data_IF_603565374700
#
_entry.id   IF_603565374700
#
_cell.length_a   1.000
_cell.length_b   1.000
_cell.length_c   1.000
_cell.angle_alpha   90.00
_cell.angle_beta   90.00
_cell.angle_gamma   90.00
#
_symmetry.space_group_name_H-M   'P 1'
#
loop_
_entity.id
_entity.type
_entity.pdbx_description
1 polymer ?
#
# COMPACT_ATOMS: atom_id res chain seq x y z
N UNK A 1 -23.75 -74.90 -42.13
CA UNK A 1 -24.79 -73.92 -40.77
C UNK A 1 -23.95 -73.28 -40.20
N UNK A 2 -23.69 -72.32 -39.89
CA UNK A 2 -23.51 -71.03 -39.13
C UNK A 2 -24.11 -71.01 -38.40
N UNK A 3 -24.10 -70.93 -36.98
CA UNK A 3 -24.50 -69.90 -35.87
C UNK A 3 -24.00 -68.54 -35.69
N UNK A 4 -23.84 -67.30 -35.74
CA UNK A 4 -23.68 -66.43 -35.28
C UNK A 4 -24.47 -65.96 -33.77
N UNK A 5 -22.98 -66.05 -33.07
CA UNK A 5 -23.40 -65.18 -31.50
C UNK A 5 -22.49 -64.58 -31.16
N UNK A 6 -22.67 -62.99 -31.82
CA UNK A 6 -22.64 -62.10 -31.27
C UNK A 6 -23.01 -61.40 -29.76
N UNK A 7 -22.53 -61.31 -28.38
CA UNK A 7 -22.81 -61.23 -27.49
C UNK A 7 -23.10 -59.45 -27.45
N UNK A 8 -23.92 -59.02 -27.51
CA UNK A 8 -24.10 -57.66 -27.15
C UNK A 8 -24.15 -57.33 -25.60
N UNK A 9 -22.46 -57.08 -25.27
CA UNK A 9 -22.11 -56.29 -24.04
C UNK A 9 -21.73 -54.97 -23.77
N UNK A 10 -21.51 -54.55 -24.67
CA UNK A 10 -20.29 -53.45 -25.19
C UNK A 10 -22.01 -52.12 -25.36
N UNK A 11 -23.10 -52.18 -25.18
CA UNK A 11 -24.30 -51.22 -26.42
C UNK A 11 -24.79 -50.70 -24.50
N UNK A 12 -24.58 -51.57 -23.34
CA UNK A 12 -25.16 -50.85 -22.30
C UNK A 12 -24.35 -49.83 -20.97
N UNK A 13 -23.14 -50.06 -21.72
CA UNK A 13 -22.21 -49.08 -20.83
C UNK A 13 -22.26 -47.67 -21.28
N UNK A 14 -22.73 -47.59 -22.24
CA UNK A 14 -22.84 -45.98 -23.05
C UNK A 14 -24.02 -45.00 -22.51
N UNK A 15 -24.84 -45.73 -21.91
CA UNK A 15 -25.63 -45.01 -20.87
C UNK A 15 -25.56 -45.14 -19.51
N UNK A 16 -24.71 -44.81 -19.58
CA UNK A 16 -24.04 -44.15 -17.82
C UNK A 16 -23.75 -42.93 -18.05
N UNK A 17 -23.47 -42.19 -19.10
CA UNK A 17 -23.20 -40.93 -19.29
C UNK A 17 -23.76 -39.85 -17.89
N UNK A 18 -23.00 -39.66 -16.71
CA UNK A 18 -23.85 -38.68 -16.44
C UNK A 18 -23.65 -37.82 -17.08
N UNK A 19 -25.25 -36.83 -16.98
CA UNK A 19 -25.17 -35.35 -16.86
C UNK A 19 -23.81 -34.48 -16.81
N UNK A 20 -23.03 -34.13 -17.41
CA UNK A 20 -22.16 -32.91 -17.55
C UNK A 20 -22.89 -32.02 -17.26
N UNK A 21 -22.85 -31.33 -16.01
CA UNK A 21 -22.89 -30.11 -14.87
C UNK A 21 -22.22 -29.36 -16.21
N UNK A 22 -22.94 -28.41 -16.82
CA UNK A 22 -22.45 -27.24 -17.44
C UNK A 22 -22.66 -26.28 -16.32
N UNK A 23 -21.20 -25.97 -15.92
CA UNK A 23 -20.99 -24.59 -15.13
C UNK A 23 -22.45 -23.57 -15.58
N UNK A 24 -23.38 -22.96 -15.09
CA UNK A 24 -24.16 -21.97 -14.74
C UNK A 24 -23.09 -20.78 -15.17
N UNK A 25 -23.51 -19.87 -17.17
CA UNK A 25 -22.82 -18.94 -17.33
C UNK A 25 -22.55 -17.84 -16.51
N UNK A 26 -21.28 -17.53 -15.80
CA UNK A 26 -21.02 -16.99 -15.14
C UNK A 26 -21.98 -15.60 -15.04
N UNK A 27 -22.62 -14.85 -14.11
CA UNK A 27 -23.29 -13.92 -13.78
C UNK A 27 -22.24 -12.88 -14.20
N UNK A 28 -22.18 -12.15 -15.48
CA UNK A 28 -21.62 -10.94 -15.25
C UNK A 28 -22.07 -9.80 -14.94
N UNK A 29 -21.46 -9.66 -13.72
CA UNK A 29 -21.81 -8.78 -12.82
C UNK A 29 -20.84 -7.09 -13.36
N UNK A 30 -22.24 -6.85 -14.35
CA UNK A 30 -22.19 -5.30 -14.66
C UNK A 30 -22.01 -4.42 -13.62
N UNK A 31 -20.43 -3.49 -13.47
CA UNK A 31 -21.10 -2.40 -12.49
C UNK A 31 -21.59 -1.32 -12.52
N UNK A 32 -22.46 -0.78 -11.96
CA UNK A 32 -22.72 0.51 -11.89
C UNK A 32 -22.10 1.48 -12.39
N UNK A 33 -22.55 2.37 -13.12
CA UNK A 33 -21.40 3.27 -13.11
C UNK A 33 -20.85 4.44 -12.15
N UNK A 34 -19.57 3.79 -12.25
CA UNK A 34 -18.62 4.99 -10.99
C UNK A 34 -18.15 6.39 -11.73
N UNK A 35 -18.14 7.71 -11.34
CA UNK A 35 -18.21 8.66 -11.38
C UNK A 35 -17.23 8.63 -10.23
N UNK A 36 -16.17 8.89 -11.10
CA UNK A 36 -14.82 9.27 -10.48
C UNK A 36 -14.33 10.60 -10.70
N UNK A 37 -14.28 11.44 -9.48
CA UNK A 37 -14.23 12.46 -9.03
C UNK A 37 -12.58 13.18 -9.18
N UNK A 38 -11.66 13.22 -9.72
CA UNK A 38 -10.59 13.77 -9.49
C UNK A 38 -10.94 15.80 -9.02
N UNK A 39 -10.33 15.72 -7.80
CA UNK A 39 -9.56 17.14 -7.38
C UNK A 39 -8.01 17.43 -7.42
N UNK A 40 -7.87 17.95 -8.45
CA UNK A 40 -6.47 18.77 -8.45
C UNK A 40 -6.13 19.59 -7.11
N UNK A 41 -5.20 18.65 -6.28
CA UNK A 41 -4.52 19.31 -5.20
C UNK A 41 -3.52 20.25 -5.51
N UNK A 42 -4.16 21.44 -5.86
CA UNK A 42 -3.47 22.92 -5.82
C UNK A 42 -2.48 23.13 -5.07
N UNK A 43 -1.34 22.47 -5.05
CA UNK A 43 0.49 22.34 -4.32
C UNK A 43 0.23 23.77 -3.73
N UNK A 44 -0.10 24.30 -2.89
CA UNK A 44 0.38 25.39 -2.17
C UNK A 44 1.86 25.22 -1.92
N UNK A 45 2.52 26.28 -2.55
CA UNK A 45 3.92 26.39 -1.75
C UNK A 45 4.30 26.07 -0.32
N UNK A 46 5.10 25.41 -0.22
CA UNK A 46 5.81 24.69 0.83
C UNK A 46 5.54 25.54 2.26
N UNK A 47 4.75 25.63 3.48
CA UNK A 47 4.90 26.74 4.58
C UNK A 47 6.97 26.87 4.79
N UNK A 48 7.21 28.39 4.91
CA UNK A 48 8.63 28.96 5.12
C UNK A 48 9.29 27.32 6.58
N UNK A 49 8.70 26.80 7.21
CA UNK A 49 9.52 25.44 8.21
C UNK A 49 9.27 24.37 7.49
N UNK A 50 8.76 24.35 5.95
CA UNK A 50 9.23 22.68 5.73
C UNK A 50 10.69 23.07 5.06
N UNK A 51 11.28 21.62 5.18
CA UNK A 51 12.56 21.09 4.32
C UNK A 51 12.35 20.50 3.42
N UNK A 52 12.30 20.73 2.33
CA UNK A 52 12.33 20.02 1.08
C UNK A 52 14.08 19.20 0.78
N UNK A 53 13.40 17.94 0.62
CA UNK A 53 14.70 16.89 0.27
C UNK A 53 14.54 16.35 -1.02
N UNK A 54 15.32 16.29 -2.12
CA UNK A 54 15.03 16.12 -3.32
C UNK A 54 15.39 14.92 -3.63
N UNK A 55 14.94 14.13 -4.76
CA UNK A 55 15.38 13.17 -5.10
C UNK A 55 16.95 12.75 -6.16
N UNK A 56 17.30 14.14 -6.39
CA UNK A 56 18.43 13.96 -7.18
C UNK A 56 19.35 13.60 -5.70
N UNK A 57 18.98 14.15 -4.68
CA UNK A 57 20.29 14.16 -3.42
C UNK A 57 19.72 12.98 -2.75
N UNK A 58 18.67 11.74 -2.79
CA UNK A 58 18.50 10.67 -2.39
C UNK A 58 19.14 9.63 -3.45
N UNK A 59 19.21 9.85 -4.47
CA UNK A 59 20.00 9.45 -5.60
C UNK A 59 21.55 8.45 -5.83
N UNK A 60 22.31 10.37 -5.41
CA UNK A 60 23.62 10.07 -4.71
C UNK A 60 23.78 8.95 -3.52
N UNK A 61 23.06 8.80 -2.26
CA UNK A 61 22.81 7.26 -0.97
C UNK A 61 22.54 5.84 -1.59
N UNK A 62 22.88 4.99 -1.03
CA UNK A 62 23.17 3.77 -0.63
C UNK A 62 22.03 3.77 0.54
N UNK A 63 20.54 3.42 0.07
CA UNK A 63 19.76 2.71 1.58
C UNK A 63 19.73 1.20 1.63
N UNK A 64 20.58 1.07 2.79
CA UNK A 64 19.81 -0.63 3.09
C UNK A 64 18.09 -0.89 2.91
N UNK A 65 17.18 -0.04 3.52
CA UNK A 65 16.16 0.05 3.66
C UNK A 65 15.35 1.22 3.43
N UNK A 66 13.96 1.35 2.63
CA UNK A 66 13.21 2.62 2.61
C UNK A 66 13.45 3.38 3.83
N UNK A 67 13.19 2.56 5.09
CA UNK A 67 13.24 4.00 5.99
C UNK A 67 14.18 4.34 6.48
N UNK A 68 15.44 4.05 6.08
CA UNK A 68 16.43 5.19 6.34
C UNK A 68 16.96 6.22 5.32
N UNK A 69 15.81 6.29 4.46
CA UNK A 69 15.41 7.76 3.18
C UNK A 69 14.93 8.45 4.59
N UNK A 70 14.25 8.16 5.77
CA UNK A 70 13.97 8.97 6.89
C UNK A 70 14.67 9.48 8.03
N UNK A 71 15.91 8.96 7.72
CA UNK A 71 17.58 9.54 8.28
C UNK A 71 17.88 10.64 7.86
N UNK A 72 17.33 10.92 6.29
CA UNK A 72 17.64 11.61 5.71
C UNK A 72 16.95 13.33 6.30
N UNK A 73 16.40 13.17 7.23
CA UNK A 73 15.29 14.40 7.70
C UNK A 73 15.71 14.93 8.87
N UNK A 74 16.69 15.98 8.78
CA UNK A 74 17.42 16.80 9.87
C UNK A 74 16.78 17.04 11.34
N UNK A 75 17.33 16.48 12.22
CA UNK A 75 16.41 16.66 13.49
C UNK A 75 15.57 15.64 13.91
N UNK A 76 15.78 14.37 12.70
CA UNK A 76 15.08 12.82 12.86
C UNK A 76 15.86 12.13 13.70
N UNK A 77 15.59 11.32 13.83
CA UNK A 77 16.28 9.64 14.33
C UNK A 77 15.45 8.59 14.31
N UNK A 78 15.55 7.75 13.36
CA UNK A 78 14.69 6.41 12.65
C UNK A 78 15.76 5.26 13.10
N UNK A 79 14.51 3.97 14.26
CA UNK A 79 15.07 3.22 15.04
C UNK A 79 14.32 2.07 14.08
N UNK A 80 14.78 1.46 13.51
CA UNK A 80 14.24 0.21 12.67
C UNK A 80 14.15 -0.70 13.72
N UNK A 81 12.76 -1.43 13.78
CA UNK A 81 12.74 -2.87 14.55
C UNK A 81 13.53 -4.20 14.19
N UNK A 82 13.30 -4.31 12.67
CA UNK A 82 14.22 -5.30 12.31
C UNK A 82 12.92 -6.14 11.89
N UNK A 83 11.85 -5.87 11.88
CA UNK A 83 10.69 -7.01 11.71
C UNK A 83 9.82 -6.89 10.65
N UNK A 84 10.16 -7.33 8.98
CA UNK A 84 9.53 -7.02 8.22
C UNK A 84 8.08 -6.49 8.26
N UNK A 85 7.21 -5.86 7.52
CA UNK A 85 5.98 -5.06 7.92
C UNK A 85 5.74 -4.40 9.54
N UNK A 86 6.86 -4.04 10.15
CA UNK A 86 6.31 -3.39 11.27
C UNK A 86 6.78 -1.88 10.88
N UNK A 87 6.18 -0.88 11.17
CA UNK A 87 7.47 0.35 10.73
C UNK A 87 8.19 1.26 11.79
N UNK A 88 9.18 1.55 11.46
CA UNK A 88 10.04 1.98 12.19
C UNK A 88 9.27 2.67 13.32
N UNK A 89 10.34 3.07 14.56
CA UNK A 89 10.22 4.44 15.21
C UNK A 89 10.76 5.32 15.05
N UNK A 90 10.40 6.54 14.42
CA UNK A 90 10.61 7.51 14.69
C UNK A 90 11.01 8.81 15.48
N UNK A 91 11.94 9.49 15.81
CA UNK A 91 12.23 10.85 16.83
C UNK A 91 12.59 11.70 16.22
N UNK A 92 11.06 12.65 16.54
CA UNK A 92 11.72 14.17 15.86
C UNK A 92 11.39 15.16 16.96
N UNK A 93 12.78 15.69 16.84
CA UNK A 93 13.11 16.60 18.06
C UNK A 93 12.82 16.79 19.38
N UNK A 94 13.61 14.73 19.51
CA UNK A 94 13.01 14.32 20.79
C UNK A 94 11.93 13.88 21.32
N UNK A 95 11.16 14.26 20.85
CA UNK A 95 9.94 13.29 20.93
C UNK A 95 9.53 12.06 20.06
N UNK A 96 9.31 11.11 20.74
CA UNK A 96 9.20 9.42 20.23
C UNK A 96 7.79 9.15 19.87
N UNK A 97 8.18 9.38 18.30
CA UNK A 97 6.38 8.84 17.61
C UNK A 97 6.53 7.80 16.83
N UNK A 98 6.25 6.40 17.97
CA UNK A 98 6.15 4.78 18.34
C UNK A 98 5.54 4.72 16.56
N UNK A 99 6.18 3.35 16.19
CA UNK A 99 5.55 2.97 14.93
C UNK A 99 5.06 3.69 13.90
N UNK A 100 5.96 5.01 13.80
CA UNK A 100 5.71 6.02 13.02
C UNK A 100 4.10 6.83 13.23
N UNK A 101 3.37 6.82 14.39
CA UNK A 101 1.99 6.99 14.27
C UNK A 101 1.85 8.52 14.95
N UNK A 102 3.13 8.61 15.24
CA UNK A 102 2.96 10.80 15.72
C UNK A 102 2.87 11.59 14.81
N UNK A 103 3.15 11.09 14.09
CA UNK A 103 3.23 12.41 12.45
C UNK A 103 2.74 11.63 11.36
N UNK A 104 2.41 12.31 10.76
CA UNK A 104 1.80 12.59 9.65
C UNK A 104 2.19 11.79 8.35
N UNK A 105 1.99 10.98 7.44
CA UNK A 105 2.37 10.52 6.57
C UNK A 105 1.81 11.04 5.33
N UNK A 106 2.32 11.51 4.23
CA UNK A 106 1.27 11.18 3.06
C UNK A 106 2.39 11.11 2.11
N UNK A 107 1.56 10.42 0.45
CA UNK A 107 1.93 9.69 -0.67
C UNK A 107 1.62 10.69 -1.51
N UNK A 108 1.87 11.53 -2.65
CA UNK A 108 1.01 12.29 -3.32
C UNK A 108 -0.53 12.92 -2.39
N UNK A 109 -0.44 13.35 -1.47
CA UNK A 109 -1.29 14.35 -0.69
C UNK A 109 -2.29 12.50 -0.39
N UNK A 110 -1.99 11.94 -0.41
CA UNK A 110 -3.07 10.72 0.21
C UNK A 110 -2.55 10.04 1.24
N UNK A 111 -3.34 10.27 2.68
CA UNK A 111 -2.57 9.87 4.03
C UNK A 111 -2.25 8.03 3.91
N UNK A 112 -1.14 8.17 4.55
CA UNK A 112 -0.70 6.44 4.74
C UNK A 112 -1.47 5.82 6.17
N UNK A 113 -1.58 7.06 6.90
CA UNK A 113 -1.84 6.60 8.36
C UNK A 113 -3.03 7.70 8.52
N UNK A 114 -3.61 7.32 9.80
CA UNK A 114 -4.84 7.94 10.75
C UNK A 114 -4.51 8.31 12.20
N UNK A 115 -4.83 9.64 12.05
CA UNK A 115 -4.78 9.82 13.83
C UNK A 115 -5.21 9.56 15.08
N UNK A 116 -6.69 8.61 14.63
CA UNK A 116 -7.24 8.70 15.55
C UNK A 116 -7.29 6.54 16.11
N UNK A 117 -6.23 6.10 15.55
CA UNK A 117 -6.78 4.58 16.40
C UNK A 117 -5.11 4.17 16.77
N UNK A 118 -4.85 3.71 17.97
CA UNK A 118 -3.72 3.40 18.74
C UNK A 118 -3.61 2.03 18.05
N UNK A 119 -4.40 1.68 16.84
CA UNK A 119 -4.37 0.08 16.65
C UNK A 119 -3.98 0.21 14.98
N UNK A 120 -4.42 0.91 13.91
CA UNK A 120 -5.01 0.68 12.09
C UNK A 120 -4.58 1.58 11.35
N UNK A 121 -2.83 1.66 11.74
CA UNK A 121 -2.11 2.05 10.63
C UNK A 121 -0.84 2.86 11.08
N UNK A 122 0.22 1.80 11.15
CA UNK A 122 1.88 2.53 10.38
C UNK A 122 2.08 3.06 9.43
N UNK A 123 2.42 4.11 9.41
CA UNK A 123 2.93 4.96 8.57
C UNK A 123 4.18 4.11 7.86
N UNK A 124 3.87 2.65 7.31
CA UNK A 124 5.46 2.02 6.93
C UNK A 124 5.67 2.58 5.42
N UNK A 125 6.48 3.01 5.37
CA UNK A 125 7.32 3.64 4.29
C UNK A 125 8.37 2.53 3.27
N UNK A 126 8.09 1.48 4.12
CA UNK A 126 8.74 0.04 3.00
C UNK A 126 8.19 -0.19 1.92
N UNK A 127 6.51 0.43 2.21
CA UNK A 127 5.75 0.50 0.14
C UNK A 127 6.32 1.02 -0.74
N UNK A 128 7.23 2.34 -0.17
CA UNK A 128 7.86 3.37 -1.41
C UNK A 128 9.08 2.85 -1.53
N UNK A 129 9.38 2.71 -3.34
CA UNK A 129 10.75 2.72 -3.52
C UNK A 129 11.78 3.85 -3.47
N UNK A 130 12.58 3.60 -3.19
CA UNK A 130 13.73 4.93 -2.79
C UNK A 130 13.79 5.80 -4.05
N UNK A 131 14.18 5.15 -5.31
CA UNK A 131 14.65 5.64 -6.50
C UNK A 131 13.47 6.83 -7.23
N UNK A 132 11.85 5.79 -6.80
CA UNK A 132 10.70 6.82 -7.44
C UNK A 132 10.47 8.44 -6.37
N UNK A 133 11.23 8.61 -5.76
CA UNK A 133 10.92 9.60 -4.70
C UNK A 133 11.26 11.18 -5.61
N UNK A 134 10.21 11.86 -6.18
CA UNK A 134 10.57 13.15 -6.84
C UNK A 134 11.40 13.85 -5.74
N UNK A 135 10.75 14.20 -4.21
CA UNK A 135 11.25 14.75 -3.23
C UNK A 135 10.37 14.32 -1.93
N UNK A 136 11.20 15.26 -0.85
CA UNK A 136 10.57 14.72 0.37
C UNK A 136 9.64 16.18 0.81
N UNK A 137 8.86 16.19 0.98
CA UNK A 137 8.48 17.32 1.78
C UNK A 137 8.38 17.15 3.34
N UNK A 138 9.36 17.73 4.50
CA UNK A 138 9.07 17.83 5.70
C UNK A 138 8.58 19.32 6.55
N UNK A 139 7.61 18.93 7.03
CA UNK A 139 7.06 20.26 7.66
C UNK A 139 7.35 19.99 9.54
N UNK A 140 8.05 20.77 10.00
CA UNK A 140 8.58 20.90 11.39
C UNK A 140 7.88 21.53 12.65
N UNK A 141 7.14 20.58 13.51
CA UNK A 141 6.40 21.50 14.25
C UNK A 141 4.59 21.36 14.30
N UNK A 142 4.51 22.35 15.26
CA UNK A 142 3.13 22.57 15.43
C UNK A 142 1.85 22.55 14.11
N UNK A 143 1.48 21.44 13.91
CA UNK A 143 1.07 21.53 12.43
C UNK A 143 -0.58 21.32 12.21
N UNK A 144 -1.44 20.96 14.05
CA UNK A 144 -2.66 20.11 14.14
C UNK A 144 -3.76 21.12 12.93
N UNK A 145 -3.43 21.99 12.75
CA UNK A 145 -4.95 23.29 12.14
C UNK A 145 -5.13 22.30 10.59
N UNK A 146 -3.91 21.56 10.20
CA UNK A 146 -4.30 21.37 8.78
C UNK A 146 -4.03 20.32 8.43
N UNK A 147 -3.32 19.22 9.91
CA UNK A 147 -3.31 17.34 9.25
C UNK A 147 -3.61 17.00 10.38
N UNK A 148 -4.58 17.94 11.20
CA UNK A 148 -5.68 17.16 12.34
C UNK A 148 -4.19 16.22 13.67
N UNK A 149 -4.39 15.32 14.33
CA UNK A 149 -3.79 15.18 16.04
C UNK A 149 -2.34 14.30 15.39
N UNK A 150 -1.71 14.99 15.07
CA UNK A 150 0.29 14.38 14.79
C UNK A 150 0.68 15.65 15.04
N UNK A 151 1.94 15.46 15.72
CA UNK A 151 3.13 15.81 16.68
C UNK A 151 3.95 17.27 15.65
#
# INVERSE_FOLDING_TARGET
MFKLRVVIVCVVLLMLGSPAWASEPSKVLMMDEITVQGKAINVSPPPPSATIITGEELQDEYFENTQSVLDKIPGAVVREYGQGGVASSFVMRGLQLGHNTGAAFFVDGVPLNESTSHGDGYADVNSIIPEDIDYIEIIKGPSSALYGQFA
#
